data_IF_006398216226
#
_entry.id   IF_006398216226
#
_cell.length_a   1.000
_cell.length_b   1.000
_cell.length_c   1.000
_cell.angle_alpha   90.00
_cell.angle_beta   90.00
_cell.angle_gamma   90.00
#
_symmetry.space_group_name_H-M   'P 1'
#
loop_
_entity.id
_entity.type
_entity.pdbx_description
1 polymer ?
#
# COMPACT_ATOMS: atom_id res chain seq x y z
N UNK A 1 -58.96 17.39 34.13
CA UNK A 1 -58.21 18.93 33.80
C UNK A 1 -57.28 18.95 34.90
N UNK A 2 -56.25 19.95 34.93
CA UNK A 2 -55.59 20.25 34.03
C UNK A 2 -53.72 19.05 34.53
N UNK A 3 -52.87 18.97 33.31
CA UNK A 3 -51.78 19.67 32.38
C UNK A 3 -50.54 19.57 33.10
N UNK A 4 -49.61 18.46 32.80
CA UNK A 4 -48.33 19.08 31.89
C UNK A 4 -47.10 19.63 32.67
N UNK A 5 -45.99 19.31 32.57
CA UNK A 5 -44.71 19.52 32.10
C UNK A 5 -43.94 18.12 31.84
N UNK A 6 -43.31 17.78 30.73
CA UNK A 6 -41.97 16.98 30.26
C UNK A 6 -41.06 17.64 30.48
N UNK A 7 -39.87 17.34 31.10
CA UNK A 7 -38.81 18.04 31.25
C UNK A 7 -37.80 17.19 30.95
N UNK A 8 -37.38 17.42 29.44
CA UNK A 8 -36.32 16.19 29.00
C UNK A 8 -34.88 17.12 29.29
N UNK A 9 -34.18 16.03 30.33
CA UNK A 9 -32.63 16.45 30.25
C UNK A 9 -32.13 16.00 28.94
N UNK A 10 -32.10 17.44 28.37
CA UNK A 10 -30.84 17.01 27.40
C UNK A 10 -29.60 17.19 27.52
N UNK A 11 -29.28 15.89 26.58
CA UNK A 11 -27.95 15.88 26.88
C UNK A 11 -26.89 17.02 26.43
N UNK A 12 -26.20 17.35 27.35
CA UNK A 12 -25.15 18.27 27.01
C UNK A 12 -23.73 17.02 27.28
N UNK A 13 -23.24 16.00 25.95
CA UNK A 13 -21.44 15.60 25.79
C UNK A 13 -21.44 16.78 24.51
N UNK A 14 -21.21 18.23 25.28
CA UNK A 14 -20.10 18.91 24.40
C UNK A 14 -19.32 19.42 25.23
N UNK A 15 -17.68 18.61 25.30
CA UNK A 15 -16.72 19.12 25.48
C UNK A 15 -15.43 17.86 24.53
N UNK A 16 -15.16 17.45 23.66
CA UNK A 16 -13.99 17.25 22.95
C UNK A 16 -14.09 17.14 21.21
N UNK A 17 -13.99 18.82 21.41
CA UNK A 17 -13.39 18.44 19.99
C UNK A 17 -11.73 18.35 20.00
N UNK A 18 -11.97 16.63 19.33
CA UNK A 18 -10.55 16.86 19.40
C UNK A 18 -10.16 17.11 17.86
N UNK A 19 -9.40 18.24 18.16
CA UNK A 19 -8.61 18.86 17.02
C UNK A 19 -7.36 17.81 17.08
N UNK A 20 -7.33 16.67 16.24
CA UNK A 20 -5.79 16.27 16.78
C UNK A 20 -5.19 16.65 15.66
N UNK A 21 -4.07 16.17 16.00
CA UNK A 21 -2.42 16.78 15.05
C UNK A 21 -2.48 15.47 13.86
N UNK A 22 -1.94 16.44 12.96
CA UNK A 22 -2.22 15.66 11.85
C UNK A 22 -1.19 14.54 11.70
N UNK A 23 -1.36 13.50 11.26
CA UNK A 23 -0.55 12.04 10.89
C UNK A 23 0.47 12.53 10.40
N UNK A 24 0.31 13.21 9.08
CA UNK A 24 1.04 13.03 7.48
C UNK A 24 1.53 14.11 6.91
N UNK A 25 0.11 14.40 6.87
CA UNK A 25 -0.43 15.93 5.76
C UNK A 25 -0.73 16.93 6.71
N UNK A 26 -0.39 18.32 7.20
CA UNK A 26 -0.64 19.19 8.04
C UNK A 26 -1.43 19.83 7.42
N UNK A 27 -1.26 20.10 5.73
CA UNK A 27 -1.92 21.00 5.11
C UNK A 27 -3.60 20.99 4.50
N UNK A 28 -3.93 20.04 5.62
CA UNK A 28 -5.55 19.17 5.10
C UNK A 28 -6.37 20.10 5.70
N UNK A 29 -7.36 20.47 4.85
CA UNK A 29 -8.44 21.27 5.23
C UNK A 29 -9.22 20.50 6.30
N UNK A 30 -9.74 21.83 7.61
CA UNK A 30 -9.98 21.36 8.60
C UNK A 30 -11.41 20.47 8.77
N UNK A 31 -12.10 21.33 8.22
CA UNK A 31 -13.28 20.58 7.95
C UNK A 31 -13.81 19.03 7.53
N UNK A 32 -12.84 19.18 6.03
CA UNK A 32 -12.69 17.76 5.96
C UNK A 32 -11.92 16.67 6.45
N UNK A 33 -11.26 17.06 7.78
CA UNK A 33 -10.78 16.40 8.89
C UNK A 33 -11.90 15.70 9.75
N UNK A 34 -12.29 16.78 10.20
CA UNK A 34 -13.35 16.52 11.04
C UNK A 34 -15.09 15.96 10.49
N UNK A 35 -15.28 16.33 9.42
CA UNK A 35 -16.13 15.11 8.42
C UNK A 35 -15.48 13.34 8.68
N UNK A 36 -14.13 13.18 8.69
CA UNK A 36 -13.85 11.79 8.67
C UNK A 36 -13.89 11.74 9.79
N UNK A 37 -13.51 12.54 11.14
CA UNK A 37 -13.63 11.77 12.19
C UNK A 37 -15.29 11.70 12.58
N UNK A 38 -16.15 12.09 11.77
CA UNK A 38 -17.42 11.76 12.06
C UNK A 38 -17.93 10.82 11.32
N UNK A 39 -17.32 10.31 10.52
CA UNK A 39 -17.39 9.23 9.61
C UNK A 39 -16.81 7.85 10.69
N UNK A 40 -15.70 7.86 11.45
CA UNK A 40 -15.04 7.03 12.42
C UNK A 40 -15.60 6.78 13.56
N UNK A 41 -16.64 7.74 14.12
CA UNK A 41 -17.85 8.30 15.19
C UNK A 41 -18.85 7.08 14.82
N UNK A 42 -19.04 7.08 13.57
CA UNK A 42 -20.52 6.91 13.29
C UNK A 42 -20.18 4.73 13.01
N UNK A 43 -18.89 4.99 12.58
CA UNK A 43 -18.38 3.45 11.99
C UNK A 43 -18.21 2.78 13.81
N UNK A 44 -17.28 3.28 14.38
CA UNK A 44 -17.46 3.14 15.71
C UNK A 44 -18.87 2.70 16.53
N UNK A 45 -19.99 3.54 16.66
CA UNK A 45 -20.72 3.69 16.70
C UNK A 45 -21.54 2.15 16.23
N UNK A 46 -22.05 2.22 14.92
CA UNK A 46 -22.11 0.58 13.90
C UNK A 46 -21.47 -0.12 14.14
N UNK A 47 -20.49 -0.10 14.64
CA UNK A 47 -19.91 -1.79 15.05
C UNK A 47 -19.77 -1.88 16.42
N UNK A 48 -20.01 -1.23 17.41
CA UNK A 48 -20.39 -1.41 18.45
C UNK A 48 -21.82 -2.28 18.72
N UNK A 49 -22.64 -1.25 18.08
CA UNK A 49 -24.03 -2.43 17.75
C UNK A 49 -24.42 -3.36 17.25
N UNK A 50 -23.57 -3.95 16.43
CA UNK A 50 -23.51 -4.45 15.45
C UNK A 50 -23.00 -6.10 16.13
N UNK A 51 -21.74 -5.64 16.86
CA UNK A 51 -21.47 -6.94 17.54
C UNK A 51 -22.10 -7.10 19.06
N UNK A 52 -23.62 -6.64 19.71
CA UNK A 52 -23.79 -6.62 20.58
C UNK A 52 -24.44 -8.22 20.40
N UNK A 53 -23.94 -8.86 22.00
CA UNK A 53 -24.35 -9.83 22.25
C UNK A 53 -23.78 -11.02 21.28
N UNK A 54 -22.79 -10.52 20.08
CA UNK A 54 -22.54 -11.67 19.25
C UNK A 54 -21.05 -12.12 19.85
N UNK A 55 -20.88 -13.83 20.42
CA UNK A 55 -20.00 -14.23 20.86
C UNK A 55 -18.84 -15.10 19.94
N UNK A 56 -18.85 -15.32 18.42
CA UNK A 56 -18.83 -15.59 17.06
C UNK A 56 -17.78 -14.68 17.04
N UNK A 57 -16.09 -14.76 17.21
CA UNK A 57 -15.36 -13.52 16.58
C UNK A 57 -14.94 -13.84 15.50
N UNK A 58 -15.42 -14.50 14.56
CA UNK A 58 -15.19 -14.59 12.66
C UNK A 58 -16.19 -13.65 12.83
N UNK A 59 -17.81 -14.03 12.93
CA UNK A 59 -18.90 -12.54 12.57
C UNK A 59 -18.31 -11.39 12.59
N UNK A 60 -17.94 -11.16 14.14
CA UNK A 60 -17.15 -10.14 14.85
C UNK A 60 -16.06 -9.74 14.03
N UNK A 61 -15.53 -10.36 13.33
CA UNK A 61 -13.49 -9.71 12.74
C UNK A 61 -14.52 -8.94 11.21
N UNK A 62 -15.89 -10.00 10.71
CA UNK A 62 -16.22 -9.38 9.77
C UNK A 62 -16.90 -8.14 9.77
N UNK A 63 -17.75 -7.94 10.57
CA UNK A 63 -18.28 -6.70 11.21
C UNK A 63 -16.92 -5.18 11.45
N UNK A 64 -15.91 -5.50 11.90
CA UNK A 64 -15.02 -4.97 12.04
C UNK A 64 -14.41 -4.76 10.71
N UNK A 65 -14.61 -5.92 9.90
CA UNK A 65 -13.97 -4.85 8.43
C UNK A 65 -14.56 -3.85 7.52
N UNK A 66 -16.20 -4.80 8.09
CA UNK A 66 -16.91 -3.77 7.28
C UNK A 66 -17.02 -2.22 7.70
N UNK A 67 -16.93 -2.11 8.97
CA UNK A 67 -17.19 -0.56 9.87
C UNK A 67 -15.50 -0.17 9.01
N UNK A 68 -14.61 -0.67 9.49
CA UNK A 68 -13.03 -0.07 8.77
C UNK A 68 -13.15 0.50 7.06
N UNK A 69 -13.85 -0.31 6.42
CA UNK A 69 -14.00 -0.10 5.16
C UNK A 69 -15.22 1.26 4.60
N UNK A 70 -15.49 2.11 5.71
CA UNK A 70 -15.96 3.09 5.45
C UNK A 70 -14.88 4.11 5.58
N UNK A 71 -13.76 4.17 6.33
CA UNK A 71 -13.16 4.93 6.47
C UNK A 71 -11.82 4.80 5.56
N UNK A 72 -11.89 3.84 4.69
CA UNK A 72 -11.32 2.83 3.30
C UNK A 72 -11.56 3.42 2.07
N UNK A 73 -13.12 3.71 2.38
CA UNK A 73 -13.60 4.85 1.09
C UNK A 73 -13.64 6.03 0.84
N UNK A 74 -13.01 6.74 1.67
CA UNK A 74 -13.19 8.64 2.01
C UNK A 74 -12.25 8.42 0.92
N UNK A 75 -12.43 9.61 0.11
CA UNK A 75 -11.73 10.42 -1.23
C UNK A 75 -11.64 9.11 -2.40
N UNK A 76 -12.55 8.53 -2.44
CA UNK A 76 -11.88 7.62 -3.72
C UNK A 76 -12.56 8.19 -4.87
N UNK A 77 -13.90 8.46 -5.06
CA UNK A 77 -14.41 9.13 -6.29
C UNK A 77 -13.35 10.32 -6.45
N UNK A 78 -12.71 11.00 -5.78
CA UNK A 78 -11.56 12.48 -6.14
C UNK A 78 -10.29 11.30 -6.57
N UNK A 79 -9.89 10.27 -6.02
CA UNK A 79 -9.23 9.71 -6.58
C UNK A 79 -9.19 8.97 -8.01
N UNK A 80 -10.51 8.11 -7.87
CA UNK A 80 -10.66 7.46 -9.51
C UNK A 80 -10.63 8.85 -10.89
N UNK A 81 -11.01 10.06 -10.59
CA UNK A 81 -11.20 11.12 -10.88
C UNK A 81 -9.62 11.52 -11.39
N UNK A 82 -8.41 11.30 -10.57
CA UNK A 82 -7.01 11.66 -10.52
C UNK A 82 -6.45 10.85 -11.41
N UNK A 83 -6.51 9.22 -11.03
CA UNK A 83 -5.76 8.04 -11.89
C UNK A 83 -6.36 8.29 -13.25
N UNK A 84 -7.37 8.69 -13.73
CA UNK A 84 -8.39 8.95 -14.94
C UNK A 84 -7.34 9.87 -15.68
N UNK A 85 -6.94 11.11 -14.79
CA UNK A 85 -6.39 11.95 -15.40
C UNK A 85 -5.25 12.16 -16.08
N UNK A 86 -4.30 10.86 -14.72
CA UNK A 86 -3.01 10.90 -14.63
C UNK A 86 -2.68 9.77 -16.02
N UNK A 87 -3.72 8.89 -16.48
CA UNK A 87 -3.50 8.08 -17.50
C UNK A 87 -3.35 8.98 -18.52
N UNK A 88 -4.37 9.57 -18.78
CA UNK A 88 -4.40 10.13 -19.97
C UNK A 88 -3.14 11.75 -20.03
N UNK A 89 -2.50 11.98 -19.42
CA UNK A 89 -2.07 12.96 -19.25
C UNK A 89 0.09 12.96 -19.20
N UNK A 90 0.23 11.97 -18.74
CA UNK A 90 1.34 11.10 -18.87
C UNK A 90 2.36 10.86 -20.00
N UNK A 91 3.44 10.52 -19.82
CA UNK A 91 3.81 10.45 -21.31
C UNK A 91 4.00 8.49 -21.48
N UNK A 92 2.86 8.34 -21.79
CA UNK A 92 2.66 7.11 -21.47
C UNK A 92 3.92 6.23 -21.90
N UNK A 93 5.05 6.49 -23.07
CA UNK A 93 6.80 5.69 -23.31
C UNK A 93 7.40 5.89 -22.57
N UNK A 94 7.27 6.93 -21.56
CA UNK A 94 8.25 7.19 -20.79
C UNK A 94 7.60 5.83 -19.35
N UNK A 95 6.62 6.39 -19.26
CA UNK A 95 6.07 5.33 -18.24
C UNK A 95 6.25 3.82 -18.34
N UNK A 96 5.48 3.34 -19.75
CA UNK A 96 6.50 1.96 -19.84
C UNK A 96 7.73 1.88 -19.66
N UNK A 97 8.70 2.36 -20.05
CA UNK A 97 10.49 2.32 -19.52
C UNK A 97 10.02 2.07 -18.04
N UNK A 98 9.72 2.71 -17.26
CA UNK A 98 9.76 3.25 -15.80
C UNK A 98 9.03 2.39 -15.40
N UNK A 99 7.95 1.30 -15.61
CA UNK A 99 7.37 0.33 -14.88
C UNK A 99 8.59 -0.76 -15.59
N UNK A 100 9.74 -0.99 -16.16
CA UNK A 100 10.32 -1.84 -16.39
C UNK A 100 11.69 -1.68 -15.28
N UNK A 101 11.64 -0.80 -14.58
CA UNK A 101 12.35 -0.53 -13.27
C UNK A 101 11.65 -1.05 -11.54
N UNK A 102 10.69 -1.90 -11.96
CA UNK A 102 9.95 -2.28 -10.67
C UNK A 102 9.17 -1.28 -10.08
N UNK A 103 9.19 0.14 -11.13
CA UNK A 103 7.93 0.77 -10.40
C UNK A 103 5.96 0.48 -10.89
N UNK A 104 5.42 0.61 -9.91
CA UNK A 104 3.84 0.23 -10.46
C UNK A 104 3.51 1.34 -11.49
N UNK A 105 2.81 0.79 -12.49
CA UNK A 105 2.21 1.63 -13.52
C UNK A 105 1.56 2.87 -12.70
N UNK A 106 0.85 3.41 -12.01
CA UNK A 106 0.42 4.48 -11.15
C UNK A 106 1.63 5.59 -11.36
N UNK A 107 2.94 4.83 -10.52
CA UNK A 107 4.06 5.59 -10.34
C UNK A 107 4.77 5.74 -11.24
N UNK A 108 5.04 5.13 -12.12
CA UNK A 108 5.43 5.42 -13.69
C UNK A 108 4.93 6.41 -14.30
N UNK A 109 3.78 6.17 -14.50
CA UNK A 109 2.89 7.49 -15.24
C UNK A 109 2.99 8.42 -14.47
N UNK A 110 2.89 8.85 -13.00
CA UNK A 110 2.75 10.09 -12.15
C UNK A 110 3.77 10.61 -12.07
N UNK A 111 5.46 9.85 -12.38
CA UNK A 111 6.59 10.53 -12.26
C UNK A 111 6.80 11.34 -14.13
N UNK A 112 6.17 11.14 -14.93
CA UNK A 112 6.06 11.34 -16.58
C UNK A 112 5.05 12.63 -16.08
N UNK A 113 4.70 12.88 -15.36
CA UNK A 113 3.27 13.90 -15.20
C UNK A 113 3.54 15.52 -15.70
N UNK A 114 3.39 16.45 -16.08
CA UNK A 114 3.24 17.97 -16.08
C UNK A 114 3.74 18.42 -14.74
N UNK A 115 4.73 19.05 -13.99
CA UNK A 115 4.43 19.54 -12.80
C UNK A 115 3.01 20.27 -12.07
N UNK A 116 2.41 21.03 -12.64
CA UNK A 116 1.39 21.34 -12.19
C UNK A 116 0.27 20.31 -11.34
N UNK A 117 0.16 19.73 -12.43
CA UNK A 117 -0.45 18.09 -12.03
C UNK A 117 -0.31 17.53 -11.00
N UNK A 118 1.03 17.22 -11.46
CA UNK A 118 2.24 16.35 -10.00
C UNK A 118 1.53 17.20 -8.99
N UNK A 119 1.64 17.95 -8.27
CA UNK A 119 1.22 18.68 -7.58
C UNK A 119 0.15 18.50 -6.66
N UNK A 120 -0.85 18.81 -7.93
CA UNK A 120 -2.38 18.46 -7.22
C UNK A 120 -2.61 16.82 -7.12
N UNK A 121 -1.83 15.69 -8.04
CA UNK A 121 -1.94 14.77 -7.06
C UNK A 121 -1.71 14.03 -5.76
N UNK A 122 -0.47 15.12 -6.05
CA UNK A 122 0.33 14.73 -4.35
C UNK A 122 -0.60 15.33 -3.32
N UNK A 123 -0.95 16.84 -3.34
CA UNK A 123 -2.16 17.44 -2.19
C UNK A 123 -3.45 16.45 -2.04
N UNK A 124 -3.70 15.73 -2.85
CA UNK A 124 -4.96 15.38 -2.90
C UNK A 124 -4.47 13.67 -2.35
N UNK A 125 -3.46 13.17 -2.25
CA UNK A 125 -3.36 11.94 -2.20
C UNK A 125 -3.12 11.67 -0.63
N UNK A 126 -2.05 12.87 -0.04
CA UNK A 126 -1.83 13.04 1.30
C UNK A 126 -2.85 13.92 1.78
N UNK A 127 -3.90 14.73 0.88
CA UNK A 127 -5.35 14.99 2.11
C UNK A 127 -6.37 14.06 2.57
N UNK A 128 -6.19 12.76 1.16
CA UNK A 128 -7.17 11.49 1.16
C UNK A 128 -6.79 10.68 2.37
N UNK A 129 -5.43 10.42 2.94
CA UNK A 129 -4.56 9.40 3.24
C UNK A 129 -4.70 10.60 4.81
N UNK A 130 -4.61 11.32 5.11
CA UNK A 130 -4.83 11.82 6.38
C UNK A 130 -6.06 11.95 6.68
N UNK A 131 -7.02 12.13 5.79
CA UNK A 131 -9.03 11.63 6.47
C UNK A 131 -8.82 10.21 6.98
N UNK A 132 -8.21 9.60 6.27
CA UNK A 132 -8.37 7.83 6.37
C UNK A 132 -7.67 7.93 7.74
N UNK A 133 -6.10 7.98 8.16
CA UNK A 133 -6.13 8.19 9.31
C UNK A 133 -6.33 8.46 10.21
N UNK A 134 -7.37 9.88 10.52
CA UNK A 134 -7.84 10.72 11.10
C UNK A 134 -9.10 9.92 11.60
N UNK A 135 -9.87 9.35 10.62
CA UNK A 135 -11.22 8.31 10.76
C UNK A 135 -10.74 7.16 11.27
N UNK A 136 -9.78 6.17 11.26
CA UNK A 136 -9.02 5.41 11.51
C UNK A 136 -9.32 5.35 13.47
N UNK A 137 -8.47 6.55 13.39
CA UNK A 137 -7.76 7.22 14.60
C UNK A 137 -8.68 7.41 15.61
N UNK A 138 -10.11 7.37 15.09
CA UNK A 138 -11.66 7.71 15.80
C UNK A 138 -12.10 6.28 16.11
N UNK A 139 -11.97 5.43 15.33
CA UNK A 139 -12.88 4.06 15.12
C UNK A 139 -11.62 3.17 15.88
N UNK A 140 -10.85 2.94 15.39
CA UNK A 140 -9.50 1.70 16.12
C UNK A 140 -9.04 2.55 17.37
N UNK A 141 -8.10 3.81 17.12
CA UNK A 141 -8.02 4.52 18.48
C UNK A 141 -6.10 5.19 17.99
N UNK A 142 -5.84 5.51 18.34
CA UNK A 142 -4.77 6.61 17.77
C UNK A 142 -3.37 5.65 17.79
N UNK A 143 -3.19 4.67 18.91
CA UNK A 143 -2.12 3.75 18.86
C UNK A 143 -1.91 2.73 18.03
N UNK A 144 -3.82 2.61 17.57
CA UNK A 144 -3.09 1.30 16.73
C UNK A 144 -3.23 2.20 15.06
N UNK A 145 -3.64 3.45 15.01
CA UNK A 145 -3.20 3.90 13.69
C UNK A 145 -1.51 4.18 13.53
N UNK A 146 -1.18 4.82 14.62
CA UNK A 146 0.02 5.00 14.89
C UNK A 146 1.22 3.86 14.46
N UNK A 147 0.49 2.55 14.81
CA UNK A 147 1.58 1.82 14.43
C UNK A 147 1.00 0.83 12.79
N UNK A 148 0.18 1.22 12.21
CA UNK A 148 -0.21 0.89 11.09
C UNK A 148 0.54 2.04 10.28
N UNK A 149 0.71 3.25 10.35
CA UNK A 149 1.65 4.34 9.96
C UNK A 149 2.84 3.40 9.87
N UNK A 150 3.41 3.08 10.68
CA UNK A 150 4.87 2.50 11.06
C UNK A 150 5.08 1.23 10.65
N UNK A 151 3.69 0.43 10.29
CA UNK A 151 3.40 -0.85 8.85
C UNK A 151 3.79 -0.36 7.73
N UNK A 152 3.44 0.45 7.51
CA UNK A 152 2.86 1.20 6.11
C UNK A 152 4.69 1.70 5.82
N UNK A 153 4.96 2.44 6.91
CA UNK A 153 6.22 2.66 6.57
C UNK A 153 7.58 1.56 6.06
N UNK A 154 7.21 0.14 6.14
CA UNK A 154 7.70 -0.75 5.70
C UNK A 154 8.26 -0.80 4.41
N UNK A 155 7.28 -0.15 3.51
CA UNK A 155 6.88 -0.13 2.20
C UNK A 155 7.80 0.91 1.53
N UNK A 156 8.60 0.82 0.85
CA UNK A 156 9.00 2.43 -0.19
C UNK A 156 7.88 3.12 -0.39
N UNK A 157 6.66 3.14 -1.29
CA UNK A 157 6.24 4.23 -1.71
C UNK A 157 5.55 4.97 -0.34
N UNK A 158 4.95 3.86 0.54
CA UNK A 158 4.18 4.85 1.38
C UNK A 158 5.16 5.58 2.79
N UNK A 159 6.33 4.65 2.66
CA UNK A 159 7.73 5.61 3.49
C UNK A 159 7.86 6.85 2.93
N UNK A 160 7.91 7.02 1.67
CA UNK A 160 8.50 8.36 0.83
C UNK A 160 7.41 9.36 1.09
N UNK A 161 5.53 8.66 0.51
CA UNK A 161 4.77 9.37 1.05
C UNK A 161 4.91 10.33 2.58
N UNK A 162 4.54 9.31 3.44
CA UNK A 162 4.85 9.59 4.52
C UNK A 162 5.88 10.31 5.13
N UNK A 163 7.39 10.72 4.76
CA UNK A 163 8.11 11.02 5.90
C UNK A 163 8.43 12.26 4.21
N UNK A 164 8.35 12.21 2.82
CA UNK A 164 8.74 13.18 2.11
C UNK A 164 7.40 13.95 1.24
N UNK A 165 6.80 13.36 0.71
CA UNK A 165 6.04 13.79 -0.43
C UNK A 165 4.54 14.85 0.60
N UNK A 166 4.09 14.32 1.90
CA UNK A 166 3.16 15.14 2.31
C UNK A 166 3.87 15.58 3.63
N UNK A 167 5.06 15.66 3.69
CA UNK A 167 6.15 16.57 4.60
C UNK A 167 6.43 18.06 3.85
N UNK A 168 6.79 17.58 2.62
CA UNK A 168 7.19 18.57 1.13
C UNK A 168 6.83 18.80 0.76
N UNK A 169 4.94 19.59 0.10
CA UNK A 169 4.63 19.97 -1.18
C UNK A 169 5.37 20.06 -2.45
N UNK A 170 6.55 20.44 -2.45
CA UNK A 170 7.52 20.35 -3.20
C UNK A 170 8.42 19.00 -3.47
N UNK A 171 8.41 18.15 -2.98
CA UNK A 171 8.95 17.19 -3.22
C UNK A 171 8.85 16.41 -4.16
N UNK A 172 7.43 16.10 -4.54
CA UNK A 172 7.66 15.96 -5.95
C UNK A 172 7.71 16.11 -6.91
N UNK A 173 7.29 17.61 -7.10
CA UNK A 173 7.46 18.26 -8.14
C UNK A 173 8.81 18.90 -8.52
N UNK A 174 9.60 18.85 -7.24
CA UNK A 174 11.23 18.64 -7.73
C UNK A 174 11.53 17.89 -8.09
N UNK A 175 11.44 16.25 -7.73
CA UNK A 175 12.21 15.42 -7.82
C UNK A 175 11.98 14.64 -8.57
N UNK A 176 10.83 14.12 -8.93
CA UNK A 176 10.29 13.16 -10.26
C UNK A 176 10.17 13.05 -11.37
N UNK A 177 10.04 14.42 -11.70
CA UNK A 177 10.17 14.56 -13.45
C UNK A 177 11.54 14.62 -13.85
N UNK A 178 12.18 14.70 -13.16
CA UNK A 178 13.90 14.59 -13.72
C UNK A 178 14.26 12.88 -13.99
N UNK A 179 13.67 12.30 -13.00
CA UNK A 179 13.48 10.46 -13.39
C UNK A 179 12.71 10.38 -14.61
N UNK A 180 11.13 10.83 -14.53
CA UNK A 180 10.63 10.85 -15.82
C UNK A 180 11.46 11.05 -17.09
N UNK A 181 11.95 12.01 -17.05
CA UNK A 181 12.92 13.04 -18.15
C UNK A 181 14.47 12.32 -18.62
N UNK A 182 14.85 11.35 -17.59
CA UNK A 182 15.99 10.82 -17.41
C UNK A 182 15.68 9.10 -18.13
N UNK A 183 14.83 8.99 -18.84
CA UNK A 183 14.22 7.83 -19.61
C UNK A 183 14.49 7.23 -20.48
N UNK A 184 15.19 7.89 -21.72
CA UNK A 184 16.04 7.92 -23.08
C UNK A 184 17.37 7.77 -22.50
N UNK A 185 18.12 8.25 -21.47
CA UNK A 185 19.66 7.79 -20.96
C UNK A 185 19.27 6.40 -19.99
N UNK A 186 18.82 6.38 -19.20
CA UNK A 186 18.08 4.53 -18.79
C UNK A 186 17.96 3.80 -19.70
N UNK A 187 17.38 3.48 -20.72
CA UNK A 187 17.01 2.69 -21.81
C UNK A 187 18.12 2.63 -22.37
N UNK A 188 18.94 3.77 -23.27
CA UNK A 188 20.48 3.70 -23.70
C UNK A 188 21.36 2.90 -23.29
N UNK A 189 21.54 2.73 -21.50
CA UNK A 189 22.51 2.58 -20.80
C UNK A 189 22.00 1.04 -20.19
N UNK A 190 20.93 1.11 -19.56
CA UNK A 190 20.36 -0.37 -18.98
C UNK A 190 19.46 -0.99 -19.72
N UNK A 191 18.79 -0.65 -20.84
CA UNK A 191 17.87 -1.68 -21.23
C UNK A 191 17.59 -3.10 -21.45
N UNK A 192 18.97 -3.05 -21.72
CA UNK A 192 18.80 -5.00 -21.66
C UNK A 192 18.53 -5.28 -20.36
N UNK A 193 19.55 -4.59 -19.14
CA UNK A 193 19.08 -5.08 -18.02
C UNK A 193 17.45 -4.75 -17.57
N UNK A 194 16.94 -3.63 -17.99
CA UNK A 194 15.16 -3.86 -17.45
C UNK A 194 14.54 -4.52 -18.45
N UNK A 195 14.80 -4.43 -20.02
CA UNK A 195 13.80 -5.50 -20.47
C UNK A 195 14.30 -7.01 -19.81
N UNK A 196 15.16 -7.73 -19.57
CA UNK A 196 15.55 -8.83 -18.80
C UNK A 196 14.86 -9.05 -17.24
N UNK A 197 15.12 -7.85 -16.40
CA UNK A 197 14.38 -7.54 -15.25
C UNK A 197 13.10 -7.90 -15.32
N UNK A 198 12.18 -7.60 -16.31
CA UNK A 198 10.52 -6.92 -16.51
C UNK A 198 9.90 -8.15 -17.08
N UNK A 199 10.67 -8.82 -17.99
CA UNK A 199 10.02 -10.12 -18.72
C UNK A 199 10.11 -11.26 -17.69
N UNK A 200 11.10 -11.75 -17.13
CA UNK A 200 11.10 -12.34 -15.63
C UNK A 200 10.69 -12.20 -14.87
N UNK A 201 10.44 -11.18 -14.39
CA UNK A 201 9.68 -10.77 -13.30
C UNK A 201 8.01 -10.97 -13.33
N UNK A 202 7.36 -10.66 -14.55
CA UNK A 202 5.74 -10.83 -14.90
C UNK A 202 5.74 -12.22 -15.23
N UNK A 203 6.61 -13.23 -15.74
CA UNK A 203 6.63 -14.44 -16.11
C UNK A 203 6.58 -15.29 -14.67
N UNK A 204 7.57 -14.82 -13.86
CA UNK A 204 7.26 -15.51 -12.73
C UNK A 204 6.29 -14.86 -11.85
N UNK A 205 5.80 -13.80 -11.79
CA UNK A 205 4.16 -13.54 -11.43
C UNK A 205 3.18 -14.22 -11.64
N UNK A 206 3.06 -14.21 -12.52
CA UNK A 206 2.09 -15.24 -13.05
C UNK A 206 2.10 -16.63 -12.75
N UNK A 207 3.64 -17.08 -12.68
CA UNK A 207 3.69 -18.74 -12.40
C UNK A 207 3.19 -18.73 -10.44
N UNK A 208 3.94 -17.78 -9.91
CA UNK A 208 3.94 -17.64 -8.69
C UNK A 208 2.11 -17.52 -8.17
N UNK A 209 1.74 -16.83 -8.20
CA UNK A 209 0.01 -16.51 -8.54
C UNK A 209 -0.59 -17.96 -8.90
N UNK A 210 -0.57 -18.72 -10.01
CA UNK A 210 -1.07 -19.98 -10.81
C UNK A 210 -0.52 -21.19 -9.32
N UNK A 211 0.79 -20.89 -8.68
CA UNK A 211 0.99 -21.74 -8.25
C UNK A 211 0.29 -21.69 -6.96
N UNK A 212 -0.07 -20.64 -6.15
CA UNK A 212 -0.52 -20.24 -5.15
C UNK A 212 -1.56 -20.71 -5.14
N UNK A 213 -2.46 -20.26 -6.22
CA UNK A 213 -4.04 -20.54 -6.12
C UNK A 213 -4.28 -22.03 -6.16
N UNK A 214 -3.82 -22.44 -7.06
CA UNK A 214 -3.20 -24.37 -7.02
C UNK A 214 -3.14 -24.78 -5.22
N UNK A 215 -2.75 -24.36 -4.80
CA UNK A 215 -2.09 -25.09 -3.53
C UNK A 215 -3.22 -24.41 -2.69
N UNK A 216 -4.10 -23.53 -2.67
CA UNK A 216 -4.90 -22.78 -2.06
C UNK A 216 -6.53 -23.58 -2.24
N UNK A 217 -6.45 -24.33 -4.01
CA UNK A 217 -7.74 -24.87 -4.35
C UNK A 217 -7.84 -26.66 -3.77
N UNK A 218 -6.31 -26.89 -4.14
CA UNK A 218 -6.14 -28.67 -3.86
C UNK A 218 -6.86 -28.45 -2.43
N UNK A 219 -5.78 -27.75 -1.08
CA UNK A 219 -6.58 -27.46 0.48
C UNK A 219 -7.65 -27.29 0.50
N UNK A 220 -8.48 -26.50 -0.27
CA UNK A 220 -9.72 -26.39 -0.03
C UNK A 220 -10.84 -27.49 -0.72
N UNK A 221 -10.22 -28.25 -1.52
CA UNK A 221 -11.14 -29.18 -1.98
C UNK A 221 -10.54 -30.65 -1.18
N UNK A 222 -9.79 -30.63 -0.61
CA UNK A 222 -9.45 -31.68 0.28
C UNK A 222 -10.25 -31.40 1.76
N UNK A 223 -9.93 -30.11 2.39
CA UNK A 223 -11.02 -30.01 3.26
C UNK A 223 -12.46 -30.71 3.36
N UNK A 224 -13.19 -30.74 1.96
CA UNK A 224 -14.31 -31.68 1.41
C UNK A 224 -14.21 -33.04 2.15
N UNK A 225 -13.23 -33.79 2.18
CA UNK A 225 -13.08 -35.21 2.69
C UNK A 225 -12.17 -35.24 3.67
N UNK A 226 -12.95 -35.46 4.81
CA UNK A 226 -13.16 -35.87 6.47
C UNK A 226 -11.39 -37.36 6.40
N UNK A 227 -10.94 -36.67 7.11
CA UNK A 227 -9.70 -37.74 7.31
C UNK A 227 -8.68 -36.85 8.23
N UNK A 228 -7.97 -37.72 9.37
CA UNK A 228 -7.32 -37.86 10.50
C UNK A 228 -5.85 -36.83 10.21
N UNK A 229 -5.71 -37.16 8.49
CA UNK A 229 -4.17 -36.58 8.31
C UNK A 229 -4.35 -35.35 7.38
N UNK A 230 -5.45 -34.66 7.61
CA UNK A 230 -5.37 -33.16 6.72
C UNK A 230 -4.84 -31.98 6.94
N UNK A 231 -4.25 -31.54 8.17
CA UNK A 231 -3.57 -30.46 8.85
C UNK A 231 -2.20 -31.00 8.63
N UNK A 232 -1.50 -32.15 8.55
CA UNK A 232 0.05 -32.27 7.52
C UNK A 232 -0.11 -32.87 6.31
N UNK A 233 -1.40 -32.71 5.60
CA UNK A 233 -1.29 -33.21 4.23
C UNK A 233 -0.99 -31.37 3.63
N UNK A 234 -2.61 -30.64 4.16
CA UNK A 234 -2.15 -29.37 3.96
C UNK A 234 -1.05 -28.54 4.17
N UNK A 235 -0.77 -28.59 5.40
CA UNK A 235 0.58 -28.32 5.83
C UNK A 235 2.34 -28.54 4.49
N UNK A 236 1.88 -29.97 4.31
CA UNK A 236 3.12 -29.92 2.73
C UNK A 236 2.84 -29.62 1.79
N UNK A 237 1.03 -29.86 1.42
CA UNK A 237 1.17 -28.78 -0.10
C UNK A 237 1.49 -27.22 -0.05
N UNK A 238 1.28 -27.18 1.25
CA UNK A 238 1.78 -25.43 1.11
C UNK A 238 3.31 -25.17 1.58
N UNK A 239 3.83 -25.94 2.30
CA UNK A 239 5.42 -25.80 1.86
C UNK A 239 5.99 -26.14 0.72
N UNK A 240 5.62 -26.88 0.20
CA UNK A 240 5.87 -27.62 -1.07
C UNK A 240 5.83 -26.32 -2.28
N UNK A 241 4.75 -26.23 -2.17
CA UNK A 241 4.40 -24.90 -3.14
C UNK A 241 5.03 -23.09 -2.84
N UNK A 242 5.31 -23.35 -1.64
CA UNK A 242 6.06 -21.72 -0.91
C UNK A 242 7.85 -22.37 -1.59
N UNK A 243 8.07 -23.20 -1.05
CA UNK A 243 9.76 -23.64 -1.60
C UNK A 243 9.67 -23.32 -3.48
N UNK A 244 8.85 -23.74 -4.01
CA UNK A 244 8.70 -23.28 -5.61
C UNK A 244 8.63 -21.37 -5.76
N UNK A 245 7.58 -20.76 -5.35
CA UNK A 245 7.71 -19.37 -4.82
C UNK A 245 9.09 -19.26 -4.62
N UNK A 246 9.76 -19.44 -3.81
CA UNK A 246 10.96 -18.61 -2.91
C UNK A 246 12.16 -19.05 -3.85
N UNK A 247 12.08 -19.77 -4.75
CA UNK A 247 13.31 -19.96 -6.08
C UNK A 247 12.67 -18.97 -7.26
N UNK A 248 12.02 -18.70 -7.25
CA UNK A 248 11.19 -17.82 -8.39
C UNK A 248 11.74 -16.29 -7.98
N UNK A 249 10.94 -16.10 -6.59
CA UNK A 249 11.77 -14.84 -5.99
C UNK A 249 13.02 -14.22 -5.47
N UNK A 250 13.84 -15.79 -5.77
CA UNK A 250 15.52 -15.29 -6.18
C UNK A 250 15.76 -15.07 -7.00
N UNK A 251 15.31 -15.67 -8.06
CA UNK A 251 15.69 -14.95 -9.61
C UNK A 251 14.90 -13.59 -9.88
N UNK A 252 14.28 -13.40 -9.35
CA UNK A 252 13.39 -12.20 -9.81
C UNK A 252 14.57 -10.92 -8.87
N UNK A 253 14.60 -11.38 -7.71
CA UNK A 253 15.73 -10.53 -6.91
C UNK A 253 17.36 -10.46 -7.38
N UNK A 254 17.56 -11.38 -7.79
CA UNK A 254 18.77 -10.97 -8.74
C UNK A 254 18.83 -10.47 -10.06
N UNK A 255 17.72 -10.45 -10.78
CA UNK A 255 17.51 -9.18 -11.75
C UNK A 255 17.54 -8.24 -11.84
N UNK A 256 16.79 -7.60 -10.19
CA UNK A 256 16.47 -6.45 -9.70
C UNK A 256 17.59 -5.81 -9.36
N UNK A 257 18.51 -6.40 -8.44
CA UNK A 257 19.86 -5.88 -8.09
C UNK A 257 20.93 -6.10 -9.57
N UNK A 258 20.86 -6.58 -10.67
CA UNK A 258 20.59 -6.51 -11.76
C UNK A 258 21.04 -5.00 -11.97
N UNK A 259 19.62 -5.04 -12.54
CA UNK A 259 18.96 -3.65 -13.12
C UNK A 259 19.29 -2.68 -12.24
N UNK A 260 18.99 -2.42 -10.90
CA UNK A 260 18.98 -1.66 -10.33
C UNK A 260 20.39 -0.77 -10.06
N UNK A 261 21.49 -1.67 -10.18
CA UNK A 261 22.84 -1.40 -9.96
C UNK A 261 23.91 -0.93 -11.51
N UNK A 262 22.82 -1.11 -12.88
CA UNK A 262 22.96 -0.01 -13.63
C UNK A 262 22.12 1.32 -13.38
N UNK A 263 20.97 1.48 -13.05
CA UNK A 263 20.20 2.22 -13.06
C UNK A 263 20.14 3.52 -11.98
N UNK A 264 20.93 3.03 -11.01
CA UNK A 264 20.90 3.63 -9.77
C UNK A 264 22.23 4.95 -9.84
N UNK A 265 23.11 4.74 -10.54
CA UNK A 265 23.92 5.61 -11.27
C UNK A 265 24.18 6.70 -11.79
N UNK A 266 22.92 6.27 -12.82
CA UNK A 266 22.57 7.28 -13.78
C UNK A 266 21.73 8.05 -12.95
N UNK A 267 20.73 7.79 -12.15
CA UNK A 267 19.62 9.20 -11.45
C UNK A 267 19.99 9.49 -10.75
N UNK A 268 21.42 9.21 -10.03
CA UNK A 268 22.37 9.96 -9.14
C UNK A 268 23.12 11.20 -9.74
N UNK A 269 23.41 10.65 -10.70
CA UNK A 269 24.39 11.58 -11.74
C UNK A 269 23.61 12.64 -12.33
N UNK A 270 22.21 12.09 -12.72
CA UNK A 270 21.86 12.95 -13.67
C UNK A 270 20.47 14.05 -13.25
N UNK A 271 19.97 13.27 -11.33
CA UNK A 271 19.01 13.98 -10.95
C UNK A 271 19.48 14.50 -9.51
N UNK A 272 20.36 13.64 -9.26
CA UNK A 272 21.28 14.09 -7.65
C UNK A 272 20.62 12.99 -6.64
N UNK A 273 20.96 12.74 -5.53
CA UNK A 273 21.13 12.13 -4.15
C UNK A 273 19.14 11.82 -4.04
N UNK A 274 18.60 13.33 -3.91
CA UNK A 274 16.96 12.99 -4.25
C UNK A 274 16.52 12.42 -4.15
N UNK A 275 16.35 12.28 -5.79
CA UNK A 275 15.90 11.23 -6.52
C UNK A 275 16.47 9.56 -6.96
N UNK A 276 17.54 9.93 -6.75
CA UNK A 276 18.04 8.28 -7.14
C UNK A 276 17.84 7.66 -5.37
N UNK A 277 17.76 8.15 -4.38
CA UNK A 277 17.04 7.87 -2.90
C UNK A 277 15.67 7.45 -2.87
N UNK A 278 14.52 8.35 -3.57
CA UNK A 278 13.40 8.25 -3.77
C UNK A 278 13.05 6.60 -4.71
N UNK A 279 13.93 6.91 -6.32
CA UNK A 279 14.04 5.84 -6.84
C UNK A 279 14.22 4.07 -5.95
N UNK A 280 15.34 4.50 -5.65
CA UNK A 280 16.15 3.63 -4.73
C UNK A 280 14.90 2.73 -3.97
N UNK A 281 14.33 3.63 -2.75
CA UNK A 281 13.30 3.41 -2.06
C UNK A 281 11.96 2.91 -2.19
N UNK A 282 11.51 3.34 -3.40
CA UNK A 282 10.17 3.19 -3.87
C UNK A 282 10.29 1.73 -4.65
N UNK A 283 11.23 0.83 -5.14
CA UNK A 283 11.65 0.34 -5.78
C UNK A 283 12.05 -1.12 -4.85
N UNK A 284 12.76 -0.76 -4.12
CA UNK A 284 13.50 -1.86 -2.97
C UNK A 284 13.34 -1.71 -1.74
N UNK A 285 12.56 -0.96 -1.21
CA UNK A 285 11.43 -1.52 0.41
C UNK A 285 10.45 -1.73 0.53
N UNK A 286 10.52 -2.84 1.12
CA UNK A 286 9.02 -3.79 1.08
C UNK A 286 8.95 -4.63 -0.37
N UNK A 287 10.10 -5.06 -1.27
CA UNK A 287 10.35 -5.35 -2.53
C UNK A 287 9.20 -6.73 -2.04
N UNK A 288 9.77 -8.08 -1.55
CA UNK A 288 8.86 -8.79 -1.39
C UNK A 288 7.78 -8.66 -1.07
N UNK A 289 6.65 -8.00 0.15
CA UNK A 289 5.49 -7.64 0.42
C UNK A 289 4.69 -6.69 -0.63
N UNK A 290 5.68 -6.01 -2.05
CA UNK A 290 5.13 -5.53 -2.80
C UNK A 290 4.69 -6.93 -3.93
N UNK A 291 5.53 -7.37 -4.45
CA UNK A 291 5.14 -8.67 -5.29
C UNK A 291 4.99 -9.51 -4.92
N UNK A 292 4.52 -9.89 -3.44
CA UNK A 292 3.89 -11.19 -3.11
C UNK A 292 2.20 -10.88 -2.90
N UNK A 293 1.85 -9.53 -3.05
CA UNK A 293 0.66 -9.28 -2.51
C UNK A 293 0.45 -9.65 -0.94
N UNK A 294 -0.79 -8.60 -0.42
CA UNK A 294 -1.02 -8.52 0.96
C UNK A 294 -0.76 -10.40 1.56
N UNK A 295 -2.04 -10.92 0.61
CA UNK A 295 -2.19 -12.42 1.15
C UNK A 295 -1.08 -13.13 1.45
N UNK A 296 -0.50 -13.62 -0.11
CA UNK A 296 0.42 -14.52 0.43
C UNK A 296 1.98 -13.77 0.99
N UNK A 297 2.04 -12.72 0.83
CA UNK A 297 2.86 -12.53 2.45
C UNK A 297 2.90 -12.78 3.72
N UNK A 298 1.33 -12.34 4.11
CA UNK A 298 0.53 -12.67 5.33
C UNK A 298 1.01 -14.36 5.47
N UNK A 299 0.83 -15.09 4.35
CA UNK A 299 0.89 -16.62 4.46
C UNK A 299 2.84 -16.97 5.04
N UNK A 300 3.16 -15.99 4.01
CA UNK A 300 4.65 -16.45 4.43
C UNK A 300 5.13 -16.12 5.67
N UNK A 301 4.52 -15.50 6.25
CA UNK A 301 4.93 -14.75 7.67
C UNK A 301 4.34 -16.11 8.55
N UNK A 302 3.19 -16.30 8.56
CA UNK A 302 2.31 -17.49 9.48
C UNK A 302 3.39 -19.03 8.92
N UNK A 303 3.74 -19.40 7.91
CA UNK A 303 4.19 -20.27 8.06
C UNK A 303 5.79 -20.25 8.26
N UNK A 304 6.18 -19.00 8.41
CA UNK A 304 7.78 -18.91 8.78
C UNK A 304 8.71 -19.11 7.74
N UNK A 305 8.11 -19.23 6.48
CA UNK A 305 9.09 -19.88 5.41
C UNK A 305 9.93 -18.83 4.99
N UNK A 306 11.57 -19.23 4.85
CA UNK A 306 12.46 -18.41 4.81
C UNK A 306 12.29 -17.70 3.38
N UNK A 307 12.75 -16.60 3.49
CA UNK A 307 13.00 -15.64 1.97
C UNK A 307 14.50 -16.52 1.45
N UNK A 308 14.58 -16.54 0.15
CA UNK A 308 15.26 -16.88 -0.77
C UNK A 308 16.95 -15.84 -0.34
N UNK A 309 18.17 -16.34 -0.09
CA UNK A 309 19.14 -15.98 0.69
C UNK A 309 19.67 -14.41 -0.34
N UNK A 310 19.08 -14.92 -2.47
CA UNK A 310 19.37 -13.49 -3.11
C UNK A 310 18.37 -12.54 -3.15
N UNK A 311 17.35 -12.33 -1.69
CA UNK A 311 16.63 -11.06 -1.58
C UNK A 311 17.14 -10.79 -0.39
N UNK A 312 17.97 -10.78 0.59
CA UNK A 312 18.24 -11.01 1.64
C UNK A 312 18.75 -8.83 1.80
N UNK A 313 19.44 -8.63 0.80
CA UNK A 313 19.85 -7.21 0.09
C UNK A 313 18.64 -6.27 0.35
N UNK A 314 17.81 -6.77 -0.30
CA UNK A 314 17.01 -6.00 -1.03
C UNK A 314 16.33 -5.62 0.39
N UNK A 315 16.03 -5.96 1.47
CA UNK A 315 15.17 -5.93 2.23
C UNK A 315 15.76 -5.29 4.14
N UNK A 316 17.09 -4.74 3.57
CA UNK A 316 18.14 -3.47 4.53
C UNK A 316 18.12 -2.46 4.30
N UNK A 317 17.62 -1.36 4.69
CA UNK A 317 17.76 -0.05 4.50
C UNK A 317 19.50 -0.12 4.29
N UNK A 318 19.56 0.81 3.40
CA UNK A 318 21.07 1.33 3.86
C UNK A 318 20.81 2.58 4.24
#
# INVERSE_FOLDING_TARGET
MPSVIVLTTVLLFGAGVAHGDAFIYKHVDKELVFQAQKIGEGARAQYIQSVNGILDEEIRRAKYLDALELCDRIGNEEAAVLVRQTAAQARQSDARELMKLGLREFQSQFMTLPVPLMRKVMQMACAKHERQLQCGAVFEGKAITERRIDDLKTIGNHKLMFEYECVDPEFAPRVYPCIGESVPALRAKCGIHMDNYFKVREANNAQIMSTYDRSVNTVKSLKASEGSNQAMLNAFIFKSAMRQIVQKEGEKCDLFKTMRSCVYPIIMNSCGFEAAHAYNESVSLGYLRIERNERLHFDFGIFQIPVDPRCRELTTLV
#
